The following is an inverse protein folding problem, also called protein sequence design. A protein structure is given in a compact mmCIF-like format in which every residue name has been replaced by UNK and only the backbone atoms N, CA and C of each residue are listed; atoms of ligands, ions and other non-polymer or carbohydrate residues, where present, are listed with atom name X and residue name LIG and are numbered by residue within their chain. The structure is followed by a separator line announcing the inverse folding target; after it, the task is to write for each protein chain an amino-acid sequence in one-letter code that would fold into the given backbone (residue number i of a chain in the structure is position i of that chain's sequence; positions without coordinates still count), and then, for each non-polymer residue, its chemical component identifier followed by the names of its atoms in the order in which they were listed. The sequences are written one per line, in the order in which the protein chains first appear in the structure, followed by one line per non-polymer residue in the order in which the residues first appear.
data_IF_102304594381
#
_entry.id   IF_102304594381
#
_cell.length_a   1.000
_cell.length_b   1.000
_cell.length_c   1.000
_cell.angle_alpha   90.00
_cell.angle_beta   90.00
_cell.angle_gamma   90.00
#
_symmetry.space_group_name_H-M   'P 1'
#
loop_
_entity.id
_entity.type
_entity.pdbx_description
1 polymer ?
#
# COMPACT_ATOMS: atom_id res chain seq x y z
N UNK A 1 7.54 -7.83 -15.62
CA UNK A 1 8.88 -7.15 -16.86
C UNK A 1 8.68 -7.43 -18.01
N UNK A 2 8.13 -8.94 -18.37
CA UNK A 2 8.09 -9.39 -19.85
C UNK A 2 7.50 -7.80 -20.88
N UNK A 3 6.49 -7.51 -20.06
CA UNK A 3 4.85 -6.69 -21.01
C UNK A 3 6.08 -5.48 -21.14
N UNK A 4 7.10 -5.01 -20.34
CA UNK A 4 7.61 -3.54 -20.20
C UNK A 4 8.53 -3.73 -21.59
N UNK A 5 9.12 -4.85 -22.07
CA UNK A 5 10.24 -5.23 -22.97
C UNK A 5 9.48 -5.26 -24.77
N UNK A 6 8.23 -6.18 -24.22
CA UNK A 6 7.26 -6.22 -25.30
C UNK A 6 6.87 -4.55 -26.18
N UNK A 7 6.15 -4.25 -25.00
CA UNK A 7 5.91 -3.30 -25.19
C UNK A 7 6.68 -1.76 -26.05
N UNK A 8 8.32 -1.82 -25.21
CA UNK A 8 8.80 -0.82 -25.99
C UNK A 8 9.76 -1.47 -27.11
N UNK A 9 9.71 -2.97 -27.36
CA UNK A 9 10.34 -3.23 -28.40
C UNK A 9 9.36 -3.28 -29.62
N UNK A 10 8.31 -2.81 -29.12
CA UNK A 10 7.10 -2.69 -30.38
C UNK A 10 6.41 -0.94 -30.29
N UNK A 11 7.65 -0.31 -29.58
CA UNK A 11 7.10 1.38 -29.97
C UNK A 11 6.05 1.78 -29.34
N UNK A 12 5.05 1.07 -28.29
CA UNK A 12 3.60 1.26 -27.77
C UNK A 12 4.02 2.14 -26.71
N UNK A 13 3.48 3.25 -26.59
CA UNK A 13 3.20 4.10 -25.46
C UNK A 13 2.70 3.35 -24.95
N UNK A 14 3.34 3.43 -23.45
CA UNK A 14 3.07 2.83 -22.20
C UNK A 14 2.95 3.65 -20.86
N UNK A 15 1.81 3.57 -20.04
CA UNK A 15 1.90 4.01 -18.83
C UNK A 15 1.80 2.25 -17.79
N UNK A 16 2.62 2.17 -16.36
CA UNK A 16 2.42 1.25 -15.44
C UNK A 16 1.99 2.03 -13.97
N UNK A 17 1.14 1.05 -13.87
CA UNK A 17 0.75 1.32 -12.68
C UNK A 17 0.70 0.13 -11.62
N UNK A 18 1.91 0.20 -10.25
CA UNK A 18 2.16 -0.64 -9.28
C UNK A 18 1.97 -0.74 -8.36
N UNK A 19 1.74 -1.73 -7.44
CA UNK A 19 1.39 -1.62 -6.26
C UNK A 19 2.73 -1.11 -5.20
N UNK A 20 2.64 -0.13 -4.32
CA UNK A 20 3.61 -0.10 -3.34
C UNK A 20 4.19 -0.97 -2.51
N UNK A 21 2.48 -1.16 -1.93
CA UNK A 21 2.85 -2.47 -0.72
C UNK A 21 3.83 -1.96 0.53
N UNK A 22 3.46 -1.07 1.22
CA UNK A 22 4.90 -0.26 1.90
C UNK A 22 4.54 -1.18 3.16
N UNK A 23 5.59 -0.94 3.84
CA UNK A 23 5.94 -2.10 4.85
C UNK A 23 5.29 -3.80 4.36
N UNK A 24 4.97 -4.23 2.98
CA UNK A 24 4.93 -5.55 2.97
C UNK A 24 6.40 -6.13 2.75
N UNK A 25 6.46 -7.54 2.88
CA UNK A 25 7.99 -8.01 2.56
C UNK A 25 7.86 -8.15 1.05
N UNK A 26 9.04 -7.35 0.72
CA UNK A 26 9.82 -6.49 -0.43
C UNK A 26 8.84 -5.58 -1.54
N UNK A 27 7.83 -4.88 -0.40
CA UNK A 27 7.13 -3.51 -1.03
C UNK A 27 7.89 -2.34 -0.76
N UNK A 28 7.27 -1.52 -1.12
CA UNK A 28 8.34 -0.07 -0.28
C UNK A 28 9.83 0.23 -1.29
N UNK A 29 10.35 0.49 -0.47
CA UNK A 29 11.92 0.57 -1.41
C UNK A 29 12.19 -0.53 -2.78
N UNK A 30 11.54 -1.80 -2.01
CA UNK A 30 11.99 -2.81 -3.16
C UNK A 30 11.01 -2.56 -4.40
N UNK A 31 10.01 -2.05 -4.47
CA UNK A 31 8.94 -1.85 -5.46
C UNK A 31 9.98 -0.82 -6.39
N UNK A 32 9.86 0.30 -5.43
CA UNK A 32 11.21 1.53 -6.54
C UNK A 32 11.90 1.01 -7.36
N UNK A 33 12.85 0.41 -6.48
CA UNK A 33 13.87 -0.11 -6.90
C UNK A 33 13.78 -1.46 -8.03
N UNK A 34 12.88 -2.06 -8.05
CA UNK A 34 12.27 -3.22 -9.37
C UNK A 34 12.04 -1.96 -10.43
N UNK A 35 11.27 -0.54 -10.28
CA UNK A 35 10.75 0.08 -11.07
C UNK A 35 12.03 0.47 -11.88
N UNK A 36 12.84 1.21 -11.25
CA UNK A 36 14.07 1.94 -11.68
C UNK A 36 14.70 0.82 -12.24
N UNK A 37 15.00 -0.30 -11.87
CA UNK A 37 16.10 -1.55 -12.99
C UNK A 37 15.39 -1.80 -13.65
N UNK A 38 13.86 -2.25 -14.02
CA UNK A 38 12.90 -2.28 -15.14
C UNK A 38 13.34 -1.08 -16.25
N UNK A 39 13.23 -0.01 -15.81
CA UNK A 39 13.12 0.92 -17.19
C UNK A 39 14.85 1.24 -17.35
N UNK A 40 15.79 1.58 -16.87
CA UNK A 40 16.72 0.67 -16.86
C UNK A 40 16.91 -0.30 -18.35
N UNK A 41 16.32 -1.58 -18.31
CA UNK A 41 16.77 -2.55 -18.65
C UNK A 41 15.88 -2.51 -20.32
N UNK A 42 14.96 -1.31 -20.09
CA UNK A 42 14.22 -1.19 -21.35
C UNK A 42 15.08 0.13 -22.15
N UNK A 43 16.38 0.73 -21.97
CA UNK A 43 16.94 1.55 -22.66
C UNK A 43 17.02 3.13 -22.01
N UNK A 44 16.19 2.95 -20.76
CA UNK A 44 16.06 4.87 -20.11
C UNK A 44 17.57 5.07 -19.82
N UNK A 45 18.03 6.12 -19.74
CA UNK A 45 19.21 6.98 -19.36
C UNK A 45 18.97 6.64 -17.74
N UNK A 46 20.16 6.22 -17.24
CA UNK A 46 20.47 5.24 -16.17
C UNK A 46 20.85 6.50 -15.47
N UNK A 47 21.69 7.60 -15.94
CA UNK A 47 22.23 8.52 -15.06
C UNK A 47 20.85 9.31 -14.54
N UNK A 48 20.10 10.04 -15.29
CA UNK A 48 18.75 10.42 -15.14
C UNK A 48 17.70 9.56 -14.18
N UNK A 49 17.78 8.23 -14.36
CA UNK A 49 17.19 7.25 -13.01
C UNK A 49 17.53 7.69 -12.10
N UNK A 50 18.71 7.17 -12.01
CA UNK A 50 19.23 7.27 -10.48
C UNK A 50 19.38 8.94 -9.81
N UNK A 51 18.97 9.97 -10.72
CA UNK A 51 18.93 11.26 -10.31
C UNK A 51 17.64 12.32 -9.79
N UNK A 52 17.17 11.98 -8.63
CA UNK A 52 16.20 12.09 -8.38
C UNK A 52 15.68 13.73 -7.80
N UNK A 53 15.68 14.77 -7.55
CA UNK A 53 15.83 16.09 -7.30
C UNK A 53 16.89 16.14 -6.91
N UNK A 54 17.34 16.92 -5.63
CA UNK A 54 18.50 16.72 -5.05
C UNK A 54 19.66 15.81 -4.12
N UNK A 55 18.84 14.49 -4.93
CA UNK A 55 19.76 13.43 -4.44
C UNK A 55 20.18 12.48 -5.55
N UNK A 56 21.28 12.05 -5.93
CA UNK A 56 21.65 10.91 -6.91
C UNK A 56 22.50 10.15 -5.98
N UNK A 57 22.14 8.72 -6.97
CA UNK A 57 22.86 7.83 -5.90
C UNK A 57 23.08 6.41 -6.66
N UNK A 58 24.35 6.32 -6.18
CA UNK A 58 25.22 4.94 -6.71
C UNK A 58 24.68 3.76 -6.90
N UNK A 59 25.60 2.65 -7.97
CA UNK A 59 24.48 1.38 -8.42
C UNK A 59 23.93 0.75 -7.17
N UNK A 60 25.56 0.95 -6.43
CA UNK A 60 25.82 0.21 -4.63
C UNK A 60 24.06 0.25 -4.35
N UNK A 61 23.89 1.67 -4.24
CA UNK A 61 22.91 2.22 -3.28
C UNK A 61 21.52 2.02 -4.19
N UNK A 62 21.77 1.75 -5.06
CA UNK A 62 20.44 1.33 -6.01
C UNK A 62 20.23 -0.45 -5.82
N UNK A 63 21.31 -0.60 -5.53
CA UNK A 63 21.37 -2.24 -5.46
C UNK A 63 20.98 -2.88 -3.94
N UNK A 64 21.08 -2.14 -2.72
CA UNK A 64 21.10 -2.05 -1.59
C UNK A 64 19.75 -1.34 -1.29
N UNK A 65 18.92 -0.46 -2.03
CA UNK A 65 17.65 0.41 -1.76
C UNK A 65 16.38 -0.15 -1.01
N UNK A 66 16.47 -1.73 -1.78
CA UNK A 66 15.20 -2.63 -0.95
C UNK A 66 15.65 -3.08 0.63
N UNK A 67 16.97 -2.43 1.22
CA UNK A 67 16.88 -2.38 2.55
C UNK A 67 17.27 -1.07 2.91
N UNK A 68 17.11 0.17 2.47
CA UNK A 68 16.66 1.37 3.24
C UNK A 68 15.56 1.05 3.91
N UNK A 69 15.46 2.31 4.97
CA UNK A 69 14.66 2.46 6.26
C UNK A 69 12.62 3.20 5.60
N UNK A 70 12.06 2.36 5.44
CA UNK A 70 10.80 2.43 5.18
C UNK A 70 10.08 3.55 6.25
N UNK A 71 10.59 4.29 7.48
CA UNK A 71 10.07 4.93 7.63
C UNK A 71 10.57 6.58 7.34
N UNK A 72 11.33 6.78 6.41
CA UNK A 72 11.86 7.58 5.21
C UNK A 72 10.76 7.86 4.25
N UNK A 73 9.49 7.97 4.34
CA UNK A 73 8.29 8.40 3.93
C UNK A 73 8.34 9.37 3.03
N UNK A 74 9.15 10.61 3.23
CA UNK A 74 9.02 11.66 2.20
C UNK A 74 10.30 11.66 1.35
N UNK A 75 11.43 10.71 1.61
CA UNK A 75 12.22 10.39 0.34
C UNK A 75 11.75 9.36 -0.10
N UNK A 76 10.84 8.34 -0.05
CA UNK A 76 10.37 7.68 -0.77
C UNK A 76 9.16 8.39 -1.62
N UNK A 77 8.37 9.16 -1.02
CA UNK A 77 7.58 10.24 -1.91
C UNK A 77 8.41 10.61 -3.25
N UNK A 78 9.68 11.33 -2.74
CA UNK A 78 10.19 12.05 -4.03
C UNK A 78 11.04 11.03 -5.08
N UNK A 79 11.16 9.85 -4.80
CA UNK A 79 11.47 8.71 -5.77
C UNK A 79 10.05 8.85 -6.65
N UNK A 80 9.16 8.38 -5.82
CA UNK A 80 7.91 7.76 -6.82
C UNK A 80 7.26 8.84 -7.22
N UNK A 81 7.70 10.50 -7.11
CA UNK A 81 6.89 11.58 -8.25
C UNK A 81 8.22 11.51 -8.80
N UNK A 82 9.52 11.03 -8.88
CA UNK A 82 10.21 11.23 -9.94
C UNK A 82 10.10 9.97 -11.04
N UNK A 83 9.73 8.94 -10.71
CA UNK A 83 9.33 7.81 -11.40
C UNK A 83 7.79 7.98 -12.36
N UNK A 84 7.14 9.24 -11.87
CA UNK A 84 6.11 9.51 -12.44
C UNK A 84 6.54 10.02 -14.05
N UNK A 85 7.73 10.86 -13.88
CA UNK A 85 8.44 11.48 -15.55
C UNK A 85 8.68 9.80 -16.36
N UNK A 86 9.15 9.06 -15.75
CA UNK A 86 9.20 7.71 -16.43
C UNK A 86 7.76 7.40 -16.76
N UNK A 87 6.70 7.87 -16.64
CA UNK A 87 5.14 6.89 -17.04
C UNK A 87 4.96 5.60 -15.86
N UNK A 88 5.52 5.68 -14.25
CA UNK A 88 5.92 4.35 -13.78
C UNK A 88 4.92 5.09 -12.30
N UNK A 89 3.71 5.00 -12.31
CA UNK A 89 2.40 5.42 -10.71
C UNK A 89 2.80 4.25 -9.93
N UNK A 90 2.55 4.56 -8.64
CA UNK A 90 2.31 3.61 -7.60
C UNK A 90 0.57 4.12 -6.71
N UNK A 91 -0.08 2.67 -6.61
CA UNK A 91 -0.57 3.09 -5.86
C UNK A 91 -0.41 2.60 -4.52
N UNK A 92 -0.61 4.11 -3.51
CA UNK A 92 -0.02 4.42 -2.45
C UNK A 92 -1.27 4.43 -1.32
N UNK A 93 -0.39 4.07 0.15
CA UNK A 93 0.24 3.41 0.69
C UNK A 93 0.39 2.16 0.43
N UNK A 94 -0.29 1.50 -0.19
CA UNK A 94 -0.46 -0.30 -0.50
C UNK A 94 -0.49 -0.73 -1.55
N UNK A 95 -2.26 -0.98 -1.92
CA UNK A 95 -2.55 -1.43 -3.13
C UNK A 95 -3.54 -0.81 -3.68
N UNK A 96 -4.08 -1.28 -5.69
CA UNK A 96 -5.19 -0.54 -5.73
C UNK A 96 -6.40 -0.78 -4.94
N UNK A 97 -6.44 -1.95 -4.28
CA UNK A 97 -7.71 -2.11 -4.12
C UNK A 97 -7.93 -1.37 -2.45
N UNK A 98 -6.55 -0.68 -1.60
CA UNK A 98 -6.62 0.09 -0.54
C UNK A 98 -6.67 1.39 -0.62
N UNK A 99 -6.33 1.47 -1.76
CA UNK A 99 -6.51 2.78 -2.30
C UNK A 99 -8.12 3.03 -3.21
N UNK A 100 -8.87 2.12 -3.61
CA UNK A 100 -10.40 2.97 -3.70
C UNK A 100 -10.94 2.53 -2.63
N UNK A 101 -10.92 1.46 -1.69
CA UNK A 101 -11.31 1.99 -0.45
C UNK A 101 -11.22 3.07 0.51
N UNK A 102 -10.44 3.40 0.43
CA UNK A 102 -9.72 5.04 0.65
C UNK A 102 -10.53 5.84 0.25
N UNK A 103 -10.27 5.73 -0.85
CA UNK A 103 -11.11 7.12 -1.71
C UNK A 103 -12.48 7.12 -1.56
N UNK A 104 -12.96 5.83 -1.42
CA UNK A 104 -14.77 5.10 -1.93
C UNK A 104 -15.04 4.97 -0.48
N UNK A 105 -14.55 5.42 0.91
CA UNK A 105 -14.83 3.89 1.93
C UNK A 105 -16.39 3.89 2.07
N UNK A 106 -17.39 5.19 2.14
CA UNK A 106 -18.95 5.36 2.47
C UNK A 106 -19.55 4.36 1.33
N UNK A 107 -18.73 4.54 0.07
CA UNK A 107 -19.92 3.13 -0.79
C UNK A 107 -19.58 2.49 -0.75
N UNK A 108 -18.36 1.76 0.07
CA UNK A 108 -18.11 0.27 0.46
C UNK A 108 -19.23 -0.22 1.18
N UNK A 109 -19.36 1.07 2.33
CA UNK A 109 -19.81 0.43 3.79
C UNK A 109 -21.15 0.54 3.20
N UNK A 110 -22.16 1.27 2.07
CA UNK A 110 -23.20 1.68 2.08
C UNK A 110 -23.82 0.54 1.44
N UNK A 111 -23.24 -0.44 0.45
CA UNK A 111 -22.94 -1.77 -0.57
C UNK A 111 -23.78 -3.18 0.91
N UNK A 112 -23.36 -2.38 2.23
CA UNK A 112 -23.82 -3.74 3.65
C UNK A 112 -24.79 -3.91 4.15
N UNK A 113 -25.16 -4.99 4.31
CA UNK A 113 -26.76 -5.06 4.52
C UNK A 113 -26.73 -5.04 6.18
N UNK A 114 -27.92 -4.95 6.97
CA UNK A 114 -27.68 -4.80 8.46
C UNK A 114 -27.04 -5.90 9.51
N UNK A 115 -26.30 -6.39 8.76
CA UNK A 115 -25.81 -7.96 9.29
C UNK A 115 -24.25 -7.82 8.98
N UNK A 116 -23.77 -7.12 8.06
CA UNK A 116 -22.50 -7.00 7.33
C UNK A 116 -21.49 -6.13 8.41
N UNK A 117 -20.30 -6.52 8.41
CA UNK A 117 -19.18 -5.16 8.33
C UNK A 117 -18.07 -5.92 9.36
N UNK A 118 -17.44 -5.56 9.78
CA UNK A 118 -16.08 -6.29 10.45
C UNK A 118 -16.78 -5.71 11.96
N UNK A 119 -16.62 -6.80 13.25
CA UNK A 119 -16.88 -6.89 14.54
C UNK A 119 -15.98 -6.77 15.30
N UNK A 120 -16.09 -5.82 16.32
CA UNK A 120 -15.32 -6.34 17.41
C UNK A 120 -15.83 -7.97 18.32
N UNK A 121 -15.65 -8.55 18.87
CA UNK A 121 -16.00 -9.55 19.60
C UNK A 121 -16.51 -8.89 20.84
N UNK A 122 -17.95 -9.44 21.22
CA UNK A 122 -18.98 -9.06 22.80
C UNK A 122 -19.02 -7.80 22.07
N UNK A 123 -18.92 -6.90 21.51
CA UNK A 123 -19.45 -5.37 21.38
C UNK A 123 -20.19 -4.98 20.31
N UNK A 124 -19.97 -5.60 18.76
CA UNK A 124 -20.86 -5.72 17.90
C UNK A 124 -19.85 -5.08 16.28
N UNK A 125 -20.94 -4.36 15.78
CA UNK A 125 -20.19 -4.23 14.46
C UNK A 125 -19.30 -2.69 14.01
N UNK A 126 -18.18 -2.83 14.02
CA UNK A 126 -17.21 -1.55 14.14
C UNK A 126 -17.90 -0.26 13.61
N UNK A 127 -18.93 0.00 12.76
CA UNK A 127 -19.70 0.91 12.01
C UNK A 127 -20.64 1.84 13.48
N UNK A 128 -21.06 0.39 14.01
CA UNK A 128 -22.19 1.01 15.14
C UNK A 128 -21.62 1.58 16.11
N UNK A 129 -19.94 1.39 16.64
CA UNK A 129 -19.87 1.49 18.08
C UNK A 129 -18.77 2.70 17.30
N UNK A 130 -18.90 3.56 18.75
CA UNK A 130 -17.73 4.72 19.11
C UNK A 130 -17.35 4.47 20.37
N UNK A 131 -15.35 4.68 19.53
CA UNK A 131 -14.62 3.83 19.92
C UNK A 131 -13.69 5.59 20.24
N UNK A 132 -14.09 6.35 21.70
CA UNK A 132 -13.37 7.35 22.41
C UNK A 132 -12.63 6.99 23.66
N UNK A 133 -12.51 8.30 23.83
CA UNK A 133 -11.33 8.58 25.38
C UNK A 133 -12.36 8.13 26.66
N UNK A 134 -13.82 8.06 26.21
CA UNK A 134 -14.80 7.94 27.64
C UNK A 134 -15.37 6.49 27.57
N UNK A 135 -14.93 5.76 26.28
CA UNK A 135 -15.18 4.43 26.36
C UNK A 135 -14.44 3.51 27.03
N UNK A 136 -15.57 2.24 28.02
CA UNK A 136 -15.08 1.68 28.60
C UNK A 136 -13.80 0.75 28.36
N UNK A 137 -12.66 0.58 29.21
CA UNK A 137 -11.21 0.10 28.95
C UNK A 137 -11.64 -0.98 28.82
N UNK A 138 -12.45 -2.48 28.58
CA UNK A 138 -12.39 -3.67 27.87
C UNK A 138 -12.41 -3.18 26.51
N UNK A 139 -13.56 -2.02 25.53
CA UNK A 139 -13.83 -2.05 24.68
C UNK A 139 -12.76 -1.40 24.08
N UNK A 140 -12.06 -0.32 24.47
CA UNK A 140 -10.70 0.42 24.34
C UNK A 140 -9.82 -0.84 23.44
N UNK A 141 -9.45 -1.97 24.52
CA UNK A 141 -8.52 -3.38 24.57
C UNK A 141 -8.58 -3.90 23.80
N UNK A 142 -10.09 -4.41 23.29
CA UNK A 142 -10.80 -5.20 22.07
C UNK A 142 -10.36 -4.43 20.73
N UNK A 143 -10.94 -3.36 20.87
CA UNK A 143 -11.13 -2.84 19.48
C UNK A 143 -9.21 -2.14 18.83
N UNK A 144 -8.43 -2.07 19.82
CA UNK A 144 -7.11 -2.06 19.52
C UNK A 144 -6.03 -3.73 19.30
N UNK A 145 -7.19 -4.73 19.88
CA UNK A 145 -6.71 -6.09 19.88
C UNK A 145 -6.70 -6.19 18.33
N UNK A 146 -8.26 -5.89 17.23
CA UNK A 146 -8.83 -5.98 16.45
C UNK A 146 -7.69 -5.12 15.38
N UNK A 147 -7.78 -3.82 16.03
CA UNK A 147 -6.55 -3.20 14.77
C UNK A 147 -5.34 -3.63 14.59
N UNK A 148 -4.97 -4.47 15.56
CA UNK A 148 -3.52 -4.71 15.62
C UNK A 148 -3.43 -5.74 14.79
N UNK A 149 -4.36 -6.93 15.06
CA UNK A 149 -4.64 -8.05 14.01
C UNK A 149 -5.12 -8.05 12.45
N UNK A 150 -5.81 -6.87 12.10
CA UNK A 150 -5.69 -6.71 11.35
C UNK A 150 -4.80 -5.21 9.84
N UNK A 151 -3.96 -4.75 10.96
CA UNK A 151 -2.90 -4.53 10.45
C UNK A 151 -2.02 -5.85 9.93
N UNK A 152 -1.58 -6.47 10.80
CA UNK A 152 -0.73 -7.65 10.43
C UNK A 152 -1.28 -8.75 9.58
N UNK A 153 -2.77 -8.58 9.43
CA UNK A 153 -3.27 -9.73 7.99
C UNK A 153 -2.79 -8.67 6.84
N UNK A 154 -3.07 -7.17 6.90
CA UNK A 154 -3.24 -6.38 5.76
C UNK A 154 -1.45 -6.43 5.05
N UNK A 155 -0.21 -6.07 6.17
CA UNK A 155 1.02 -6.21 6.17
C UNK A 155 1.62 -7.29 5.78
N UNK A 156 0.69 -8.37 6.30
CA UNK A 156 1.08 -10.62 6.36
C UNK A 156 2.19 -10.08 7.40
N UNK A 157 2.35 -11.57 7.51
CA UNK A 157 3.24 -11.81 8.97
C UNK A 157 4.95 -11.46 8.74
N UNK A 158 5.19 -11.09 6.83
CA UNK A 158 6.68 -11.12 7.30
C UNK A 158 6.66 -9.13 7.10
N UNK A 159 5.63 -8.70 6.82
CA UNK A 159 5.77 -7.23 6.90
C UNK A 159 5.72 -6.31 8.17
N UNK A 160 5.93 -4.99 8.54
CA UNK A 160 6.13 -3.99 9.03
C UNK A 160 4.86 -4.74 10.49
N UNK A 161 4.93 -3.46 11.24
CA UNK A 161 3.70 -3.14 12.34
C UNK A 161 2.72 -1.95 12.31
N UNK A 162 2.83 -1.56 10.86
CA UNK A 162 2.13 -0.20 10.43
C UNK A 162 2.91 1.04 11.15
N UNK A 163 4.13 1.28 11.35
CA UNK A 163 4.73 2.60 12.01
C UNK A 163 4.80 3.66 10.68
N UNK A 164 4.79 3.58 10.13
CA UNK A 164 4.40 4.52 8.55
C UNK A 164 3.10 4.84 8.29
N UNK A 165 2.04 4.23 8.61
CA UNK A 165 0.47 4.62 8.64
C UNK A 165 -0.02 5.53 9.80
N UNK A 166 -0.84 6.96 9.31
CA UNK A 166 -1.26 7.14 9.79
C UNK A 166 -2.64 6.14 10.73
N UNK A 167 -3.14 7.06 11.93
CA UNK A 167 -4.28 6.58 12.18
C UNK A 167 -5.24 6.01 11.69
N UNK A 168 -5.95 6.92 10.74
CA UNK A 168 -6.76 7.19 9.61
C UNK A 168 -6.66 5.64 9.00
N UNK A 169 -5.18 5.95 8.71
CA UNK A 169 -5.04 4.48 7.40
C UNK A 169 -4.96 2.98 8.52
N UNK A 170 -4.55 3.00 9.40
CA UNK A 170 -4.40 1.58 10.38
C UNK A 170 -6.01 1.31 10.36
N UNK A 171 -6.74 2.66 10.55
CA UNK A 171 -8.09 1.90 10.81
C UNK A 171 -8.70 1.60 9.84
N UNK A 172 -8.16 2.02 8.77
CA UNK A 172 -9.20 1.55 7.30
C UNK A 172 -8.53 0.06 6.97
N UNK A 173 -7.40 -0.26 7.34
CA UNK A 173 -7.16 -1.23 7.31
C UNK A 173 -7.97 -2.61 7.80
N UNK A 174 -9.06 -2.41 8.90
CA UNK A 174 -9.91 -3.06 9.39
C UNK A 174 -10.96 -3.31 8.42
N UNK A 175 -11.33 -2.32 7.64
CA UNK A 175 -12.16 -2.35 6.61
C UNK A 175 -11.67 -2.90 5.44
N UNK A 176 -10.36 -3.14 5.00
CA UNK A 176 -9.46 -3.56 3.99
C UNK A 176 -9.35 -5.05 4.23
N UNK A 177 -9.02 -5.73 5.44
CA UNK A 177 -8.98 -6.79 6.01
C UNK A 177 -10.56 -7.45 5.69
N UNK A 178 -11.68 -6.57 5.99
CA UNK A 178 -12.70 -7.43 5.71
C UNK A 178 -13.33 -7.28 4.45
N UNK A 179 -13.14 -6.74 3.65
CA UNK A 179 -13.79 -6.89 2.02
C UNK A 179 -12.77 -7.38 1.35
N UNK A 180 -11.44 -7.72 1.40
CA UNK A 180 -10.12 -8.05 0.33
C UNK A 180 -9.51 -9.14 0.95
N UNK A 181 -9.72 -9.54 2.21
CA UNK A 181 -8.92 -10.58 2.84
C UNK A 181 -10.01 -11.57 3.80
N UNK A 182 -11.19 -11.19 3.78
CA UNK A 182 -11.80 -12.22 4.89
C UNK A 182 -13.11 -12.52 4.10
N UNK A 183 -13.16 -12.37 2.91
CA UNK A 183 -14.32 -12.39 2.07
C UNK A 183 -14.32 -13.45 0.82
N UNK A 184 -12.73 -13.36 0.21
CA UNK A 184 -12.01 -14.18 -0.78
C UNK A 184 -12.39 -13.43 -2.00
N UNK A 185 -11.36 -13.01 -2.35
CA UNK A 185 -11.03 -12.00 -3.80
C UNK A 185 -11.97 -12.34 -5.05
N UNK A 186 -12.84 -12.92 -5.11
CA UNK A 186 -13.87 -13.37 -6.92
C UNK A 186 -15.03 -12.67 -6.66
N UNK A 187 -15.58 -12.17 -5.48
CA UNK A 187 -17.01 -11.52 -5.25
C UNK A 187 -16.89 -10.07 -5.41
N UNK A 188 -15.72 -9.51 -5.52
CA UNK A 188 -15.36 -7.94 -5.35
C UNK A 188 -15.26 -7.15 -6.18
N UNK A 189 -15.38 -8.09 -7.34
CA UNK A 189 -14.61 -7.76 -9.10
C UNK A 189 -15.65 -7.74 -9.83
N UNK A 190 -16.83 -7.96 -9.56
CA UNK A 190 -17.95 -7.88 -10.43
C UNK A 190 -18.80 -6.73 -10.34
#
# INVERSE_FOLDING_TARGET
NHFWRLLNDLEIPFITLLDLDRERDGGGWGRIKYAIQQLIKIGNDKNSLLEARDENISDEELESMHTWDVTETKRMSRWIEHLKGYGVYFSAPLDIDYAMLQSFKDKYISLLTSSEGPRIKDYGRIQDIDVNEDSEVELKKAYEARLASDIKSTLKQEGGDGATYTKEEKELMIWYSYFFLGRGKPTTHL
#
